data_IF_207739016194
#
_entry.id   IF_207739016194
#
_cell.length_a   1.000
_cell.length_b   1.000
_cell.length_c   1.000
_cell.angle_alpha   90.00
_cell.angle_beta   90.00
_cell.angle_gamma   90.00
#
_symmetry.space_group_name_H-M   'P 1'
#
loop_
_entity.id
_entity.type
_entity.pdbx_description
1 polymer ?
#
# COMPACT_ATOMS: atom_id res chain seq x y z
N UNK A 1 -15.45 24.87 -17.15
CA UNK A 1 -15.45 23.88 -17.87
C UNK A 1 -16.29 23.10 -18.59
N UNK A 2 -17.09 23.15 -19.38
CA UNK A 2 -17.45 21.68 -20.03
C UNK A 2 -17.15 21.55 -21.49
N UNK A 3 -15.99 20.68 -21.82
CA UNK A 3 -15.22 20.28 -22.93
C UNK A 3 -16.63 19.27 -23.75
N UNK A 4 -16.52 19.10 -25.02
CA UNK A 4 -17.32 18.46 -25.51
C UNK A 4 -16.90 17.00 -25.86
N UNK A 5 -17.55 15.38 -25.42
CA UNK A 5 -16.91 14.31 -24.95
C UNK A 5 -15.64 13.74 -26.50
N UNK A 6 -16.20 14.59 -27.83
CA UNK A 6 -14.94 14.26 -29.01
C UNK A 6 -13.78 15.26 -28.70
N UNK A 7 -13.76 16.15 -28.12
CA UNK A 7 -12.84 16.70 -27.57
C UNK A 7 -12.15 16.27 -26.56
N UNK A 8 -12.46 15.14 -25.52
CA UNK A 8 -11.71 14.83 -24.16
C UNK A 8 -11.18 13.68 -24.93
N UNK A 9 -12.15 12.87 -25.70
CA UNK A 9 -11.26 11.91 -26.64
C UNK A 9 -10.29 12.17 -27.12
N UNK A 10 -10.04 12.95 -28.04
CA UNK A 10 -9.09 13.55 -29.07
C UNK A 10 -7.72 14.14 -28.19
N UNK A 11 -7.88 14.57 -27.02
CA UNK A 11 -6.77 15.22 -26.16
C UNK A 11 -6.28 13.49 -25.16
N UNK A 12 -7.12 12.71 -24.50
CA UNK A 12 -6.91 11.48 -24.31
C UNK A 12 -6.10 11.16 -25.05
N UNK A 13 -6.45 10.63 -26.13
CA UNK A 13 -5.59 9.67 -27.18
C UNK A 13 -4.50 10.31 -27.25
N UNK A 14 -4.31 11.87 -27.77
CA UNK A 14 -2.54 12.32 -28.04
C UNK A 14 -1.99 12.77 -26.16
N UNK A 15 -2.68 12.44 -25.42
CA UNK A 15 -1.88 12.40 -24.32
C UNK A 15 -0.97 10.99 -24.09
N UNK A 16 -1.97 9.80 -24.35
CA UNK A 16 -1.69 8.21 -24.32
C UNK A 16 -0.05 8.18 -25.05
N UNK A 17 -0.50 8.50 -26.41
CA UNK A 17 0.30 8.60 -27.55
C UNK A 17 1.88 9.29 -27.27
N UNK A 18 2.04 10.01 -26.68
CA UNK A 18 2.79 11.20 -26.29
C UNK A 18 3.21 11.06 -24.75
N UNK A 19 2.79 9.40 -24.00
CA UNK A 19 2.52 9.09 -22.88
C UNK A 19 2.91 10.03 -21.58
N UNK A 20 1.99 11.01 -21.85
CA UNK A 20 1.79 11.81 -20.51
C UNK A 20 1.01 11.34 -20.08
N UNK A 21 -0.14 10.61 -20.11
CA UNK A 21 -0.97 9.72 -19.51
C UNK A 21 -0.31 7.60 -19.64
N UNK A 22 0.24 7.05 -18.28
CA UNK A 22 0.50 6.14 -18.29
C UNK A 22 0.38 5.36 -16.88
N UNK A 23 -0.71 4.73 -17.25
CA UNK A 23 -1.48 3.80 -16.05
C UNK A 23 -0.07 2.97 -15.30
N UNK A 24 1.13 2.42 -16.18
CA UNK A 24 1.95 1.31 -15.30
C UNK A 24 3.05 1.96 -15.13
N UNK A 25 3.08 3.15 -15.38
CA UNK A 25 4.38 4.41 -14.56
C UNK A 25 3.56 5.20 -12.97
N UNK A 26 2.33 5.50 -13.38
CA UNK A 26 1.36 5.40 -12.26
C UNK A 26 1.40 4.28 -11.20
N UNK A 27 1.24 3.71 -11.48
CA UNK A 27 0.91 2.36 -10.28
C UNK A 27 1.94 2.16 -9.58
N UNK A 28 3.38 2.19 -10.40
CA UNK A 28 4.39 1.51 -9.95
C UNK A 28 5.17 3.18 -8.63
N UNK A 29 5.05 3.93 -9.40
CA UNK A 29 5.15 5.96 -8.71
C UNK A 29 4.26 5.51 -7.47
N UNK A 30 2.77 5.26 -7.80
CA UNK A 30 2.17 5.18 -6.01
C UNK A 30 2.27 3.89 -5.29
N UNK A 31 2.45 2.62 -5.96
CA UNK A 31 3.27 1.81 -4.75
C UNK A 31 4.86 1.68 -4.14
N UNK A 32 5.51 2.37 -4.86
CA UNK A 32 6.43 2.65 -4.36
C UNK A 32 6.98 3.55 -3.13
N UNK A 33 5.92 5.17 -3.66
CA UNK A 33 5.67 6.13 -2.69
C UNK A 33 4.96 5.97 -1.91
N UNK A 34 4.18 5.16 -1.58
CA UNK A 34 3.12 5.02 -0.38
C UNK A 34 3.69 3.97 0.38
N UNK A 35 4.38 2.78 -0.09
CA UNK A 35 5.21 2.03 0.51
C UNK A 35 6.32 2.48 1.61
N UNK A 36 7.31 3.18 0.77
CA UNK A 36 8.69 3.95 1.16
C UNK A 36 8.14 4.89 2.31
N UNK A 37 7.20 5.79 1.84
CA UNK A 37 6.66 7.35 2.45
C UNK A 37 5.70 6.71 3.86
N UNK A 38 4.78 5.78 3.77
CA UNK A 38 3.49 5.58 4.66
C UNK A 38 3.42 4.13 4.87
N UNK A 39 4.57 3.38 4.37
CA UNK A 39 4.58 2.09 4.82
C UNK A 39 3.29 0.92 4.98
N UNK A 40 2.92 1.33 4.15
CA UNK A 40 1.73 0.52 3.62
C UNK A 40 2.07 -0.76 3.24
N UNK A 41 1.39 -2.03 3.27
CA UNK A 41 1.29 -3.04 3.29
C UNK A 41 0.66 -3.27 1.63
N UNK A 42 0.74 -4.79 1.12
CA UNK A 42 -0.17 -4.87 -0.31
C UNK A 42 -1.63 -4.97 -0.35
N UNK A 43 -2.27 -5.31 0.87
CA UNK A 43 -3.42 -5.33 0.97
C UNK A 43 -4.30 -3.87 0.54
N UNK A 44 -3.26 -3.02 1.41
CA UNK A 44 -4.25 -1.49 1.38
C UNK A 44 -3.47 -0.90 -0.33
N UNK A 45 -2.40 -1.31 -0.61
CA UNK A 45 -2.07 -0.73 -2.23
C UNK A 45 -3.01 -1.23 -3.23
N UNK A 46 -3.41 -2.56 -2.94
CA UNK A 46 -3.97 -3.07 -4.32
C UNK A 46 -5.41 -2.80 -4.20
N UNK A 47 -5.94 -2.57 -2.83
CA UNK A 47 -7.27 -2.01 -2.81
C UNK A 47 -7.84 -0.90 -3.29
N UNK A 48 -6.31 0.42 -2.78
CA UNK A 48 -6.11 1.67 -3.28
C UNK A 48 -5.83 1.42 -4.87
N UNK A 49 -5.18 0.82 -5.78
CA UNK A 49 -5.35 0.54 -6.86
C UNK A 49 -6.65 0.30 -8.02
N UNK A 50 -7.19 -0.89 -7.22
CA UNK A 50 -8.49 -1.05 -7.22
C UNK A 50 -9.42 0.23 -7.91
N UNK A 51 -9.94 0.87 -6.36
CA UNK A 51 -10.50 1.45 -6.70
C UNK A 51 -10.59 2.33 -7.67
N UNK A 52 -8.83 2.57 -8.11
CA UNK A 52 -8.79 3.49 -9.41
C UNK A 52 -9.00 2.87 -10.40
N UNK A 53 -9.52 1.86 -10.48
CA UNK A 53 -9.61 0.85 -11.91
C UNK A 53 -8.30 0.42 -12.56
N UNK A 54 -7.26 0.82 -11.64
CA UNK A 54 -6.03 0.08 -12.44
C UNK A 54 -6.29 -1.53 -12.97
N UNK A 55 -6.03 -2.17 -14.07
CA UNK A 55 -5.83 -2.86 -14.30
C UNK A 55 -4.65 -3.91 -13.46
N UNK A 56 -5.55 -5.46 -13.49
CA UNK A 56 -5.04 -6.56 -12.33
C UNK A 56 -3.26 -6.72 -13.10
N UNK A 57 -3.19 -6.29 -14.12
CA UNK A 57 -1.70 -6.51 -14.87
C UNK A 57 -0.52 -5.38 -14.43
N UNK A 58 -1.35 -4.00 -14.32
CA UNK A 58 -0.78 -3.11 -14.32
C UNK A 58 -0.36 -3.27 -12.21
N UNK A 59 -1.06 -3.37 -11.97
CA UNK A 59 -1.01 -3.43 -9.60
C UNK A 59 -0.26 -5.00 -9.52
N UNK A 60 0.15 -5.76 -10.34
CA UNK A 60 1.12 -6.77 -10.76
C UNK A 60 2.15 -6.33 -10.47
N UNK A 61 2.54 -5.56 -11.90
CA UNK A 61 4.01 -5.00 -12.31
C UNK A 61 4.80 -3.84 -11.78
N UNK A 62 3.22 -3.27 -10.79
CA UNK A 62 3.81 -2.49 -9.71
C UNK A 62 4.49 -2.99 -8.19
N UNK A 63 3.61 -4.27 -7.92
CA UNK A 63 4.71 -4.69 -6.99
C UNK A 63 6.19 -5.31 -6.88
N UNK A 64 6.37 -5.57 -8.10
CA UNK A 64 7.64 -5.54 -8.21
C UNK A 64 8.90 -4.38 -7.91
N UNK A 65 8.13 -3.40 -7.96
CA UNK A 65 9.01 -2.55 -7.36
C UNK A 65 8.84 -2.65 -6.06
N UNK A 66 9.03 -3.02 -5.23
CA UNK A 66 9.10 -3.93 -3.89
C UNK A 66 9.81 -4.67 -3.07
N UNK A 67 10.75 -5.33 -3.36
CA UNK A 67 11.84 -6.70 -2.50
C UNK A 67 10.40 -6.95 -1.74
N UNK A 68 10.81 -8.57 -1.95
CA UNK A 68 10.05 -9.28 -0.84
C UNK A 68 11.09 -8.71 0.40
N UNK A 69 12.46 -8.66 0.66
CA UNK A 69 13.37 -8.41 1.51
C UNK A 69 12.69 -7.42 1.99
N UNK A 70 12.80 -5.97 1.34
CA UNK A 70 12.57 -4.87 1.60
C UNK A 70 11.03 -4.79 2.28
N UNK A 71 10.27 -5.31 1.93
CA UNK A 71 8.90 -5.78 2.49
C UNK A 71 8.72 -5.67 4.06
N UNK A 72 9.30 -7.03 3.91
CA UNK A 72 9.27 -8.10 5.24
C UNK A 72 10.51 -6.88 6.38
N UNK A 73 11.53 -6.57 6.21
CA UNK A 73 12.52 -5.37 6.91
C UNK A 73 11.46 -4.15 7.03
N UNK A 74 10.84 -3.97 6.40
CA UNK A 74 9.85 -2.45 6.84
C UNK A 74 8.96 -2.69 7.92
N UNK A 75 8.38 -4.23 7.27
CA UNK A 75 7.32 -4.60 8.35
C UNK A 75 7.66 -4.88 9.43
N UNK A 76 9.18 -5.74 9.83
CA UNK A 76 9.15 -5.77 10.90
C UNK A 76 9.86 -4.20 11.61
N UNK A 77 10.41 -3.53 11.49
CA UNK A 77 10.89 -1.94 11.58
C UNK A 77 9.29 -1.09 12.40
N UNK A 78 8.68 -1.10 11.53
CA UNK A 78 6.80 -0.55 11.78
C UNK A 78 6.68 -0.91 12.92
N UNK A 79 6.35 -2.45 13.01
CA UNK A 79 5.76 -3.42 14.18
C UNK A 79 6.54 -3.27 15.40
N UNK A 80 7.94 -3.48 15.48
CA UNK A 80 8.85 -3.10 16.97
C UNK A 80 8.78 -1.79 16.88
N UNK A 81 8.75 -0.89 16.05
CA UNK A 81 8.24 0.83 16.16
C UNK A 81 7.34 1.22 17.19
N UNK A 82 6.13 0.39 16.52
CA UNK A 82 4.72 0.95 17.05
C UNK A 82 4.53 -0.25 18.66
N UNK A 83 4.99 -0.90 18.55
CA UNK A 83 5.10 -1.77 19.59
C UNK A 83 5.43 -1.37 20.98
N UNK A 84 6.82 -0.60 20.95
CA UNK A 84 7.86 0.22 21.21
C UNK A 84 7.27 1.63 22.07
N UNK A 85 5.99 2.24 21.22
CA UNK A 85 5.17 3.31 21.41
C UNK A 85 3.77 2.96 22.68
N UNK A 86 3.42 1.74 22.61
CA UNK A 86 2.12 1.30 23.18
C UNK A 86 2.35 1.34 24.56
N UNK A 87 1.41 2.43 25.11
CA UNK A 87 1.63 2.45 26.78
C UNK A 87 0.47 1.68 27.46
N UNK A 88 -0.01 0.03 27.12
CA UNK A 88 -1.14 -0.09 27.16
C UNK A 88 -0.80 -1.53 28.49
N UNK A 89 -1.43 -1.04 29.60
CA UNK A 89 -1.05 -2.12 30.55
C UNK A 89 -1.29 -3.52 30.52
N UNK A 90 -2.91 -3.82 29.69
CA UNK A 90 -3.43 -4.96 29.63
C UNK A 90 -3.21 -5.69 28.73
N UNK A 91 -2.14 -6.75 28.33
CA UNK A 91 -1.65 -7.11 27.29
C UNK A 91 -2.60 -7.31 26.15
N UNK A 92 -3.95 -8.28 26.37
CA UNK A 92 -5.07 -8.52 25.42
C UNK A 92 -5.17 -6.56 24.28
N UNK A 93 -5.47 -5.86 25.55
CA UNK A 93 -5.35 -4.48 24.33
C UNK A 93 -4.57 -3.93 23.89
N UNK A 94 -3.14 -4.36 24.30
CA UNK A 94 -1.90 -3.89 23.62
C UNK A 94 -1.86 -4.44 22.35
N UNK A 95 -1.94 -6.20 22.46
CA UNK A 95 -2.13 -6.73 21.32
C UNK A 95 -3.25 -6.32 20.06
N UNK A 96 -4.37 -6.06 20.89
CA UNK A 96 -5.03 -5.49 19.81
C UNK A 96 -4.76 -4.39 19.12
N UNK A 97 -4.66 -3.26 20.03
CA UNK A 97 -3.43 -2.00 19.03
C UNK A 97 -2.49 -1.88 18.27
N UNK A 98 -1.97 -2.95 18.57
CA UNK A 98 -1.08 -3.39 17.37
C UNK A 98 -1.26 -3.75 16.27
N UNK A 99 -2.07 -5.15 16.41
CA UNK A 99 -3.04 -5.35 15.25
C UNK A 99 -3.55 -4.39 14.04
N UNK A 100 -4.42 -3.85 15.23
CA UNK A 100 -5.61 -2.59 14.47
C UNK A 100 -4.57 -1.91 13.63
N UNK A 101 -3.78 -1.35 14.34
CA UNK A 101 -2.62 -0.77 12.99
C UNK A 101 -2.18 -1.08 12.27
N UNK A 102 -1.93 -2.28 12.38
CA UNK A 102 -0.98 -2.81 11.31
C UNK A 102 -1.77 -3.22 10.14
N UNK A 103 -3.21 -3.73 10.39
CA UNK A 103 -4.30 -4.24 9.51
C UNK A 103 -4.90 -3.09 8.80
N UNK A 104 -4.66 -1.71 9.44
CA UNK A 104 -5.43 -0.95 9.27
C UNK A 104 -4.35 -0.22 7.85
N UNK A 105 -2.90 -0.64 8.23
CA UNK A 105 -1.81 -0.20 7.28
C UNK A 105 -1.88 -0.89 5.92
N UNK A 106 -2.57 -2.30 6.15
CA UNK A 106 -2.99 -3.21 4.84
C UNK A 106 -1.84 -4.09 5.01
N UNK A 107 -1.63 -4.65 5.76
CA UNK A 107 -0.33 -5.75 6.50
C UNK A 107 -1.26 -7.32 6.41
N UNK A 108 -0.56 -8.32 5.77
CA UNK A 108 -1.33 -9.32 5.51
C UNK A 108 -1.22 -10.14 6.99
N UNK A 109 -2.66 -10.50 7.24
CA UNK A 109 -3.37 -11.03 8.88
C UNK A 109 -2.47 -11.78 9.22
N UNK A 110 -1.79 -13.04 8.59
CA UNK A 110 -0.78 -14.06 9.15
C UNK A 110 0.47 -13.11 9.75
N UNK A 111 1.25 -12.32 8.85
CA UNK A 111 2.41 -11.33 9.33
C UNK A 111 2.02 -10.56 10.21
N UNK A 112 1.41 -10.00 10.42
CA UNK A 112 0.18 -9.10 11.58
C UNK A 112 -0.15 -10.28 12.97
N UNK A 113 -0.81 -11.25 12.66
CA UNK A 113 -0.88 -11.82 14.08
C UNK A 113 0.75 -12.90 14.63
N UNK A 114 1.21 -13.24 13.62
CA UNK A 114 2.50 -13.56 13.85
C UNK A 114 3.49 -12.67 14.51
N UNK A 115 3.94 -11.50 14.22
CA UNK A 115 4.62 -10.54 15.10
C UNK A 115 3.81 -10.09 16.16
N UNK A 116 2.10 -9.62 16.11
CA UNK A 116 1.87 -9.48 17.89
C UNK A 116 2.05 -10.47 18.67
N UNK A 117 2.23 -11.96 18.35
CA UNK A 117 2.59 -12.94 19.01
C UNK A 117 3.91 -12.72 19.83
N UNK A 118 5.27 -12.90 18.31
CA UNK A 118 6.28 -12.32 18.83
C UNK A 118 6.55 -11.43 19.91
N UNK A 119 5.60 -10.17 19.90
CA UNK A 119 6.93 -9.26 20.32
C UNK A 119 5.82 -9.37 21.48
N UNK A 120 4.59 -9.62 22.33
CA UNK A 120 3.81 -9.39 22.96
C UNK A 120 3.19 -10.67 23.81
N UNK A 121 3.99 -11.44 24.65
CA UNK A 121 3.67 -12.42 25.22
C UNK A 121 2.47 -11.91 25.94
#
# INVERSE_FOLDING_TARGET
MRMIPEAIDLVVVHLLEHNFLNETRFAKSYVRGKFRVKKWGRKRLELELKKREISKFNIKEAFKEIPDTDYLNTFHVLAEKKAANIKEPNVYKKRKKLADYLLYRGWESPLVYGKVHELIQ
#
